data_IF_546722614028
#
_entry.id   IF_546722614028
#
_cell.length_a   1.000
_cell.length_b   1.000
_cell.length_c   1.000
_cell.angle_alpha   90.00
_cell.angle_beta   90.00
_cell.angle_gamma   90.00
#
_symmetry.space_group_name_H-M   'P 1'
#
loop_
_entity.id
_entity.type
_entity.pdbx_description
1 polymer ?
#
# COMPACT_ATOMS: atom_id res chain seq x y z
N UNK A 1 19.55 -36.55 18.54
CA UNK A 1 19.60 -35.29 17.63
C UNK A 1 18.67 -34.73 17.29
N UNK A 2 18.14 -33.60 17.24
CA UNK A 2 16.94 -32.72 17.35
C UNK A 2 16.96 -32.15 15.93
N UNK A 3 16.44 -32.20 14.92
CA UNK A 3 16.11 -31.38 13.37
C UNK A 3 16.21 -30.24 13.89
N UNK A 4 16.60 -29.38 14.17
CA UNK A 4 16.54 -28.04 14.02
C UNK A 4 16.37 -27.53 12.30
N UNK A 5 15.16 -27.29 11.89
CA UNK A 5 14.58 -27.28 10.86
C UNK A 5 13.39 -26.39 10.76
N UNK A 6 13.21 -25.29 11.41
CA UNK A 6 12.23 -24.07 11.30
C UNK A 6 13.15 -23.18 10.65
N UNK A 7 13.02 -23.50 9.04
CA UNK A 7 13.33 -22.62 8.63
C UNK A 7 12.67 -20.83 8.91
N UNK A 8 13.27 -19.91 8.82
CA UNK A 8 13.22 -18.59 9.23
C UNK A 8 11.89 -17.93 8.52
N UNK A 9 10.55 -18.35 9.05
CA UNK A 9 9.48 -17.83 8.25
C UNK A 9 9.49 -16.37 7.53
N UNK A 10 9.84 -16.37 6.05
CA UNK A 10 9.81 -15.41 5.34
C UNK A 10 8.35 -14.60 5.95
N UNK A 11 8.51 -13.54 6.71
CA UNK A 11 7.47 -12.69 7.26
C UNK A 11 6.90 -11.31 6.08
N UNK A 12 7.54 -11.48 4.59
CA UNK A 12 6.97 -10.87 4.11
C UNK A 12 6.90 -11.58 2.43
N UNK A 13 5.74 -10.62 1.92
CA UNK A 13 5.54 -11.62 0.65
C UNK A 13 5.00 -10.63 -0.15
N UNK A 14 5.84 -11.51 -1.71
CA UNK A 14 5.18 -9.77 -2.58
C UNK A 14 4.58 -10.56 -3.40
N UNK A 15 3.68 -10.16 -4.51
CA UNK A 15 2.24 -11.08 -5.28
C UNK A 15 1.89 -10.31 -6.37
N UNK A 16 1.30 -10.35 -7.11
CA UNK A 16 1.03 -9.42 -7.81
C UNK A 16 -0.43 -9.54 -7.14
N UNK A 17 -1.29 -8.06 -7.28
CA UNK A 17 -2.78 -7.77 -6.76
C UNK A 17 -4.34 -8.88 -6.66
N UNK A 18 -3.75 -9.73 -7.91
CA UNK A 18 -4.78 -10.53 -8.58
C UNK A 18 -4.59 -12.00 -7.53
N UNK A 19 -3.48 -12.12 -7.21
CA UNK A 19 -2.94 -13.68 -6.29
C UNK A 19 -3.17 -12.84 -5.05
N UNK A 20 -3.26 -11.11 -4.79
CA UNK A 20 -3.65 -11.03 -3.90
C UNK A 20 -4.87 -11.34 -3.32
N UNK A 21 -5.87 -11.03 -4.21
CA UNK A 21 -7.53 -11.22 -3.86
C UNK A 21 -8.09 -12.09 -4.28
N UNK A 22 -7.05 -13.36 -4.99
CA UNK A 22 -7.56 -14.49 -5.30
C UNK A 22 -7.45 -15.13 -3.74
N UNK A 23 -6.19 -14.91 -2.80
CA UNK A 23 -6.16 -15.75 -1.65
C UNK A 23 -7.10 -15.17 -0.58
N UNK A 24 -7.62 -13.93 -0.73
CA UNK A 24 -8.26 -13.06 0.18
C UNK A 24 -10.22 -13.48 -0.23
N UNK A 25 -9.94 -14.22 -1.24
CA UNK A 25 -11.95 -14.41 -1.30
C UNK A 25 -11.60 -15.96 -0.92
N UNK A 26 -10.94 -16.68 -1.12
CA UNK A 26 -10.57 -18.15 -0.89
C UNK A 26 -9.96 -18.12 0.60
N UNK A 27 -10.13 -17.25 1.33
CA UNK A 27 -9.16 -17.79 3.03
C UNK A 27 -8.46 -18.11 2.89
N UNK A 28 -7.66 -18.19 2.23
CA UNK A 28 -5.83 -18.86 2.52
C UNK A 28 -5.29 -17.18 3.08
N UNK A 29 -5.45 -16.36 2.56
CA UNK A 29 -4.66 -15.38 3.79
C UNK A 29 -6.49 -14.40 3.99
N UNK A 30 -6.14 -13.80 5.43
CA UNK A 30 -7.38 -12.90 5.95
C UNK A 30 -6.84 -11.65 6.23
N UNK A 31 -7.85 -10.42 6.04
CA UNK A 31 -6.83 -9.16 5.81
C UNK A 31 -6.67 -8.10 7.23
N UNK A 32 -7.14 -9.31 8.23
CA UNK A 32 -6.43 -9.16 9.82
C UNK A 32 -5.47 -9.39 10.60
N UNK A 33 -4.55 -10.63 9.47
CA UNK A 33 -3.37 -11.07 9.49
C UNK A 33 -2.06 -10.18 8.89
N UNK A 34 -2.79 -9.35 8.21
CA UNK A 34 -2.06 -8.53 7.16
C UNK A 34 -1.72 -6.69 8.21
N UNK A 35 -0.34 -6.91 8.38
CA UNK A 35 -0.02 -5.23 9.62
C UNK A 35 0.34 -4.22 9.13
N UNK A 36 0.96 -4.57 7.15
CA UNK A 36 1.23 -3.70 6.24
C UNK A 36 0.94 -4.13 4.97
N UNK A 37 0.07 -3.20 4.52
CA UNK A 37 -0.38 -3.52 3.08
C UNK A 37 0.08 -2.42 2.38
N UNK A 38 1.12 -2.64 1.23
CA UNK A 38 1.69 -1.81 0.44
C UNK A 38 1.01 -2.15 -0.73
N UNK A 39 0.70 -0.84 -1.81
CA UNK A 39 0.28 -0.48 -2.92
C UNK A 39 1.58 -0.17 -3.80
N UNK A 40 1.92 -0.51 -4.23
CA UNK A 40 2.81 -0.16 -5.77
C UNK A 40 1.81 0.59 -6.66
N UNK A 41 2.41 1.52 -7.30
CA UNK A 41 1.58 2.10 -8.46
C UNK A 41 0.20 2.13 -7.91
N UNK A 42 -0.14 2.89 -6.77
CA UNK A 42 -1.26 2.70 -6.14
C UNK A 42 -2.33 3.90 -6.84
N UNK A 43 -1.56 4.33 -7.83
CA UNK A 43 -2.86 5.19 -8.71
C UNK A 43 -3.86 4.10 -9.32
N UNK A 44 -3.24 2.76 -9.34
CA UNK A 44 -4.40 2.22 -10.19
C UNK A 44 -5.76 2.30 -9.17
N UNK A 45 -5.71 2.43 -7.69
CA UNK A 45 -6.77 1.93 -7.35
C UNK A 45 -7.62 2.83 -7.22
N UNK A 46 -8.46 3.29 -8.24
CA UNK A 46 -9.66 3.74 -7.89
C UNK A 46 -10.86 3.61 -7.57
N UNK A 47 -11.71 4.23 -7.14
CA UNK A 47 -13.15 4.24 -6.92
C UNK A 47 -14.11 3.48 -8.20
N UNK A 48 -13.86 3.99 -8.80
CA UNK A 48 -14.75 3.76 -10.24
C UNK A 48 -14.17 2.82 -10.86
N UNK A 49 -13.07 2.07 -10.97
CA UNK A 49 -12.33 1.05 -11.08
C UNK A 49 -12.57 -0.46 -11.02
N UNK A 50 -12.87 -1.32 -11.50
CA UNK A 50 -12.54 -2.66 -11.18
C UNK A 50 -11.02 -3.20 -11.29
N UNK A 51 -10.07 -2.39 -10.78
CA UNK A 51 -8.77 -3.25 -10.81
C UNK A 51 -8.49 -3.36 -9.57
N UNK A 52 -8.14 -5.10 -9.14
CA UNK A 52 -7.87 -5.56 -8.44
C UNK A 52 -7.48 -4.92 -6.95
N UNK A 53 -6.70 -3.81 -6.93
CA UNK A 53 -6.37 -2.41 -5.43
C UNK A 53 -7.62 -2.40 -4.94
N UNK A 54 -8.81 -1.79 -5.63
CA UNK A 54 -10.10 -1.40 -5.60
C UNK A 54 -10.61 -2.50 -5.07
N UNK A 55 -10.94 -3.62 -5.17
CA UNK A 55 -11.75 -4.87 -5.15
C UNK A 55 -10.71 -5.29 -3.74
N UNK A 56 -9.20 -5.09 -3.64
CA UNK A 56 -9.22 -5.51 -2.13
C UNK A 56 -9.76 -4.85 -0.88
N UNK A 57 -9.83 -3.45 -1.13
CA UNK A 57 -9.91 -2.23 -0.67
C UNK A 57 -11.77 -2.09 -0.37
N UNK A 58 -12.39 -2.74 -1.15
CA UNK A 58 -13.58 -2.69 -0.83
C UNK A 58 -14.29 -4.02 -0.42
N UNK A 59 -13.69 -4.91 -0.76
CA UNK A 59 -14.24 -6.13 -0.45
C UNK A 59 -13.96 -6.51 0.80
N UNK A 60 -12.68 -6.13 1.32
CA UNK A 60 -11.90 -7.11 2.32
C UNK A 60 -11.46 -5.82 3.19
N UNK A 61 -11.23 -4.45 3.21
CA UNK A 61 -10.39 -3.50 4.52
C UNK A 61 -12.63 -2.68 4.80
N UNK A 62 -11.60 -3.12 6.16
CA UNK A 62 -12.64 -2.30 7.24
C UNK A 62 -11.85 -1.41 8.17
N UNK A 63 -12.04 -0.13 8.25
CA UNK A 63 -11.32 0.81 9.07
C UNK A 63 -11.57 0.63 10.64
N UNK A 64 -12.95 0.03 10.67
CA UNK A 64 -13.61 0.13 12.16
C UNK A 64 -13.39 -1.30 12.73
N UNK A 65 -12.55 -2.29 11.99
CA UNK A 65 -12.09 -3.36 12.52
C UNK A 65 -10.93 -3.30 13.86
N UNK A 66 -11.12 -4.10 14.64
CA UNK A 66 -10.72 -4.09 15.69
C UNK A 66 -9.16 -4.49 15.28
N UNK A 67 -8.81 -5.21 14.16
CA UNK A 67 -7.56 -5.55 13.64
C UNK A 67 -7.63 -5.29 12.37
N UNK A 68 -6.65 -4.06 11.16
CA UNK A 68 -6.95 -3.85 10.22
C UNK A 68 -5.29 -3.59 9.87
N UNK A 69 -4.98 -4.08 8.37
CA UNK A 69 -3.65 -3.57 7.89
C UNK A 69 -3.24 -1.77 8.32
N UNK A 70 -1.85 -1.50 8.29
CA UNK A 70 -1.80 -0.60 7.67
C UNK A 70 -1.63 -0.35 6.13
N UNK A 71 -2.11 0.76 5.74
CA UNK A 71 -1.83 1.04 4.19
C UNK A 71 -1.11 1.76 4.02
N UNK A 72 0.13 1.95 2.91
CA UNK A 72 0.96 2.41 2.33
C UNK A 72 1.27 2.17 0.79
N UNK A 73 0.66 3.05 0.10
CA UNK A 73 0.71 3.57 -1.57
C UNK A 73 2.02 4.42 -1.93
N UNK A 74 2.39 3.45 -2.93
CA UNK A 74 3.66 4.52 -3.31
C UNK A 74 3.01 4.46 -4.81
N UNK A 75 3.59 5.91 -5.37
CA UNK A 75 3.44 6.21 -7.00
C UNK A 75 4.45 7.01 -7.78
N UNK A 76 4.54 7.23 -8.76
CA UNK A 76 5.03 8.57 -9.31
C UNK A 76 4.20 9.16 -9.94
N UNK A 77 2.84 8.65 -9.80
CA UNK A 77 1.57 9.59 -10.31
C UNK A 77 0.66 9.53 -9.85
N UNK A 78 -0.33 10.40 -8.89
CA UNK A 78 -1.78 9.77 -8.67
C UNK A 78 -2.81 9.98 -9.46
N UNK A 79 -2.37 10.56 -10.92
CA UNK A 79 -3.55 10.56 -11.92
C UNK A 79 -3.50 9.43 -12.92
N UNK A 80 -4.54 8.96 -12.73
CA UNK A 80 -4.60 7.84 -14.08
C UNK A 80 -5.03 8.35 -15.26
N UNK A 81 -4.33 8.25 -16.71
CA UNK A 81 -4.47 8.10 -18.14
C UNK A 81 -3.73 10.14 -18.86
N UNK A 82 -3.80 9.84 -19.81
CA UNK A 82 -2.73 10.70 -21.22
C UNK A 82 -4.02 11.51 -21.17
N UNK A 83 -4.90 13.07 -20.34
CA UNK A 83 -5.56 13.89 -20.95
C UNK A 83 -5.10 14.65 -19.93
N UNK A 84 -4.65 16.12 -20.37
CA UNK A 84 -5.33 17.70 -19.81
C UNK A 84 -4.62 17.85 -18.16
N UNK A 85 -3.90 18.82 -18.22
CA UNK A 85 -3.73 19.35 -16.73
C UNK A 85 -4.82 19.92 -16.26
N UNK A 86 -6.15 19.41 -16.15
CA UNK A 86 -7.13 20.12 -15.16
C UNK A 86 -7.13 19.96 -13.74
N UNK A 87 -6.64 21.07 -13.58
CA UNK A 87 -6.98 21.46 -11.66
C UNK A 87 -7.78 20.32 -10.83
N UNK A 88 -8.96 20.37 -11.83
CA UNK A 88 -10.14 19.88 -10.65
C UNK A 88 -9.76 18.16 -11.28
N UNK A 89 -9.08 17.56 -12.18
CA UNK A 89 -9.07 16.29 -12.48
C UNK A 89 -8.51 15.68 -11.01
N UNK A 90 -7.13 16.26 -10.73
CA UNK A 90 -6.01 16.15 -10.43
C UNK A 90 -6.74 16.06 -8.85
N UNK A 91 -7.52 17.08 -8.25
CA UNK A 91 -8.04 16.87 -6.55
C UNK A 91 -9.06 16.03 -6.55
N UNK A 92 -9.60 15.08 -7.94
CA UNK A 92 -10.81 14.38 -7.95
C UNK A 92 -10.05 12.89 -7.17
N UNK A 93 -8.61 12.41 -8.70
CA UNK A 93 -7.96 11.89 -8.67
C UNK A 93 -7.65 11.46 -7.28
N UNK A 94 -6.90 12.43 -6.25
CA UNK A 94 -6.15 12.72 -5.17
C UNK A 94 -7.45 12.07 -4.32
N UNK A 95 -8.07 13.02 -4.19
CA UNK A 95 -9.51 12.31 -3.10
C UNK A 95 -10.03 11.22 -3.26
N UNK A 96 -10.22 10.89 -4.06
CA UNK A 96 -10.66 9.03 -5.04
C UNK A 96 -9.72 8.15 -4.08
N UNK A 97 -8.22 8.42 -4.19
CA UNK A 97 -7.47 7.60 -3.91
C UNK A 97 -7.08 7.43 -2.12
N UNK A 98 -7.44 8.79 -1.78
CA UNK A 98 -7.53 9.13 -0.19
C UNK A 98 -8.67 8.00 0.65
N UNK A 99 -9.79 8.31 -0.20
CA UNK A 99 -10.83 7.90 0.51
C UNK A 99 -10.94 6.27 0.32
N UNK A 100 -10.48 5.97 -0.98
CA UNK A 100 -10.54 4.20 -1.27
C UNK A 100 -8.98 3.26 -0.63
N UNK A 101 -8.15 4.32 0.09
CA UNK A 101 -7.20 3.52 0.57
C UNK A 101 -7.14 4.13 1.83
N UNK A 102 -8.04 4.95 2.57
CA UNK A 102 -8.00 4.97 3.94
C UNK A 102 -6.54 5.79 4.39
N UNK A 103 -6.07 6.10 3.19
CA UNK A 103 -4.64 7.37 3.61
C UNK A 103 -4.79 8.55 3.07
N UNK A 104 -3.26 9.61 3.19
CA UNK A 104 -3.40 10.70 2.82
C UNK A 104 -2.04 10.63 1.68
N UNK A 105 -2.31 11.45 0.40
CA UNK A 105 -1.35 11.68 -0.67
C UNK A 105 -0.53 12.54 0.26
N UNK A 106 0.75 12.25 0.23
CA UNK A 106 2.17 13.49 0.41
C UNK A 106 2.62 13.64 -1.03
N UNK A 107 2.93 14.86 -1.34
CA UNK A 107 3.96 15.25 -2.29
C UNK A 107 5.12 15.44 -2.11
N UNK A 108 6.41 15.76 -3.04
CA UNK A 108 7.73 16.30 -2.63
C UNK A 108 7.74 17.59 -2.13
N UNK A 109 6.36 18.46 -3.17
CA UNK A 109 6.86 19.63 -3.07
C UNK A 109 5.92 19.69 -1.61
N UNK A 110 5.55 19.27 -1.01
CA UNK A 110 4.77 19.69 0.91
C UNK A 110 5.79 19.65 1.36
N UNK A 111 7.59 19.89 1.44
CA UNK A 111 8.11 19.89 2.19
C UNK A 111 7.96 20.10 3.78
N UNK A 112 7.19 21.13 4.07
CA UNK A 112 6.65 21.42 5.23
C UNK A 112 6.08 20.71 6.20
N UNK A 113 4.94 20.08 6.16
CA UNK A 113 4.46 18.73 6.34
C UNK A 113 5.19 17.86 6.90
N UNK A 114 6.34 17.52 6.24
CA UNK A 114 6.77 16.00 6.78
C UNK A 114 7.90 16.31 7.81
N UNK A 115 8.15 17.40 8.35
CA UNK A 115 9.14 17.72 9.03
C UNK A 115 8.16 17.24 10.98
N UNK A 116 6.99 17.67 10.87
CA UNK A 116 5.98 17.28 12.08
C UNK A 116 5.59 15.86 12.15
N UNK A 117 5.88 14.95 11.30
CA UNK A 117 5.24 13.41 11.79
C UNK A 117 6.89 13.16 12.04
N UNK A 118 7.70 13.49 11.69
CA UNK A 118 9.29 12.96 11.96
C UNK A 118 9.35 12.74 13.46
N UNK A 119 9.52 11.19 14.07
CA UNK A 119 10.50 11.03 15.15
C UNK A 119 11.01 10.30 13.94
N UNK A 120 11.26 10.56 13.12
CA UNK A 120 12.00 9.39 11.96
C UNK A 120 13.57 10.12 12.17
N UNK A 121 14.48 8.92 12.36
CA UNK A 121 15.81 9.83 12.56
C UNK A 121 16.45 10.45 11.18
N UNK A 122 17.26 11.77 11.63
CA UNK A 122 17.88 12.69 10.39
C UNK A 122 18.16 12.14 9.35
N UNK A 123 17.64 11.55 8.27
CA UNK A 123 18.18 11.11 7.12
C UNK A 123 18.36 12.21 5.44
N UNK A 124 19.41 13.18 5.84
CA UNK A 124 19.60 14.16 4.43
C UNK A 124 19.74 12.96 3.55
N UNK A 125 18.94 13.08 2.24
CA UNK A 125 18.96 12.76 1.05
C UNK A 125 18.38 11.45 1.03
N UNK A 126 16.85 10.74 1.24
CA UNK A 126 16.66 9.73 0.57
C UNK A 126 15.41 10.00 -0.70
N UNK A 127 16.45 9.85 -2.11
CA UNK A 127 15.67 9.25 -3.30
C UNK A 127 16.01 8.32 -3.44
N UNK A 128 14.75 7.32 -2.48
CA UNK A 128 14.21 5.81 -3.32
C UNK A 128 13.06 5.61 -3.19
N UNK A 129 12.46 5.58 -4.60
CA UNK A 129 11.84 4.35 -4.94
C UNK A 129 11.95 3.13 -4.18
N UNK A 130 10.98 2.26 -3.29
CA UNK A 130 11.45 1.40 -2.33
C UNK A 130 12.09 1.88 -1.57
N UNK A 131 10.81 1.66 -0.64
CA UNK A 131 11.17 2.45 1.27
C UNK A 131 11.17 0.77 1.86
N UNK A 132 12.29 0.34 2.10
CA UNK A 132 12.86 -0.51 3.16
C UNK A 132 12.42 -0.59 4.65
N UNK A 133 10.73 -0.91 4.78
CA UNK A 133 10.64 -0.55 6.28
C UNK A 133 10.91 -1.61 6.92
N UNK A 134 11.77 -1.71 7.89
CA UNK A 134 12.17 -2.32 9.29
C UNK A 134 11.54 -2.45 10.28
N UNK A 135 9.98 -3.43 10.78
CA UNK A 135 9.29 -2.80 11.51
C UNK A 135 9.61 -4.46 12.43
N UNK A 136 9.89 -4.11 14.00
CA UNK A 136 10.25 -4.76 15.11
C UNK A 136 9.15 -5.66 15.32
N UNK A 137 8.98 -6.75 15.38
CA UNK A 137 8.38 -7.82 16.35
C UNK A 137 6.60 -7.71 15.55
N UNK A 138 6.12 -8.95 14.96
CA UNK A 138 5.32 -9.75 14.50
C UNK A 138 4.26 -9.50 12.72
N UNK A 139 5.56 -8.31 12.66
CA UNK A 139 4.48 -7.85 11.25
C UNK A 139 4.41 -9.19 9.58
N UNK A 140 3.59 -9.11 9.24
CA UNK A 140 3.02 -10.03 7.93
C UNK A 140 2.83 -8.36 7.03
N UNK A 141 4.33 -8.21 5.96
CA UNK A 141 4.40 -7.64 5.13
C UNK A 141 3.70 -7.80 3.40
N UNK A 142 3.02 -7.32 3.12
CA UNK A 142 2.53 -7.67 1.46
C UNK A 142 2.49 -6.66 0.43
N UNK A 143 3.42 -6.59 -0.46
CA UNK A 143 3.72 -5.97 -1.17
C UNK A 143 3.25 -6.55 -2.50
N UNK A 144 1.97 -5.49 -3.03
CA UNK A 144 1.47 -5.97 -4.51
C UNK A 144 2.20 -5.16 -5.32
N UNK A 145 2.76 -5.83 -6.00
CA UNK A 145 3.44 -5.00 -7.05
C UNK A 145 2.70 -5.01 -8.45
N UNK A 146 2.39 -4.49 -9.06
CA UNK A 146 1.56 -4.54 -10.42
C UNK A 146 2.66 -4.87 -11.63
N UNK A 147 2.56 -5.90 -12.24
CA UNK A 147 3.73 -6.32 -13.11
C UNK A 147 3.06 -5.90 -14.29
N UNK A 148 3.32 -4.43 -15.02
CA UNK A 148 3.29 -3.95 -16.33
C UNK A 148 4.39 -5.05 -17.19
N UNK A 149 3.18 -5.88 -17.76
CA UNK A 149 3.53 -6.76 -19.17
C UNK A 149 4.01 -5.58 -20.19
#
# INVERSE_FOLDING_TARGET
>A
MESRAYGEASRVFVMTPDILLYNLRHCFVRMELIALLIFDECHHAQAQTRHPYAQIMKEFYNSNAIKCPRIFGMTASPITGKGGSNQVNYTKCINSLENLLDAKVYSVDDKVELESISAIPDVKNLLFMVLLIVLNHNLCLFIVKSLIY
#
